data_IF_689562653528
#
_entry.id   IF_689562653528
#
_cell.length_a   1.000
_cell.length_b   1.000
_cell.length_c   1.000
_cell.angle_alpha   90.00
_cell.angle_beta   90.00
_cell.angle_gamma   90.00
#
_symmetry.space_group_name_H-M   'P 1'
#
loop_
_entity.id
_entity.type
_entity.pdbx_description
1 polymer ?
#
# COMPACT_ATOMS: atom_id res chain seq x y z
N UNK A 1 -0.99 12.61 26.74
CA UNK A 1 -0.37 13.50 26.07
C UNK A 1 0.54 14.86 26.76
N UNK A 2 2.00 14.65 26.16
CA UNK A 2 2.81 15.73 27.49
C UNK A 2 2.75 17.17 26.80
N UNK A 3 2.37 17.86 28.09
CA UNK A 3 2.36 19.20 27.38
C UNK A 3 3.62 19.72 26.95
N UNK A 4 3.42 20.75 25.82
CA UNK A 4 4.13 21.23 25.21
C UNK A 4 5.16 20.52 23.81
N UNK A 5 4.60 18.93 23.95
CA UNK A 5 5.15 18.07 22.93
C UNK A 5 4.39 19.17 21.12
N UNK A 6 5.15 19.10 20.64
CA UNK A 6 6.99 18.64 20.43
C UNK A 6 7.31 19.84 20.33
N UNK A 7 7.22 21.30 20.78
CA UNK A 7 8.08 21.97 21.06
C UNK A 7 8.33 22.70 21.72
N UNK A 8 8.52 22.70 22.99
CA UNK A 8 9.11 22.80 24.40
C UNK A 8 9.91 21.37 25.14
N UNK A 9 10.95 21.39 24.48
CA UNK A 9 11.95 20.42 24.74
C UNK A 9 12.17 19.70 26.37
N UNK A 10 12.75 21.31 26.43
CA UNK A 10 12.84 21.63 28.65
C UNK A 10 11.60 21.00 28.99
N UNK A 11 10.64 21.04 28.76
CA UNK A 11 9.69 20.64 29.31
C UNK A 11 9.06 18.76 29.24
N UNK A 12 9.56 18.52 27.68
CA UNK A 12 9.34 17.29 27.69
C UNK A 12 10.09 16.54 28.39
N UNK A 13 11.39 16.46 28.42
CA UNK A 13 12.63 16.21 28.95
C UNK A 13 12.53 16.96 30.30
N UNK A 14 11.67 16.63 31.23
CA UNK A 14 11.82 16.89 32.71
C UNK A 14 10.58 15.57 33.69
N UNK A 15 10.93 16.21 35.08
CA UNK A 15 9.88 15.11 35.49
C UNK A 15 8.24 15.26 35.45
N UNK A 16 7.87 16.30 35.02
CA UNK A 16 6.39 16.97 34.22
C UNK A 16 6.30 16.32 33.16
N UNK A 17 7.56 16.15 32.45
CA UNK A 17 7.15 15.71 30.82
C UNK A 17 7.35 13.96 30.68
N UNK A 18 8.03 13.87 30.27
CA UNK A 18 8.56 12.05 29.70
C UNK A 18 8.64 11.56 31.80
N UNK A 19 9.09 12.29 32.56
CA UNK A 19 9.25 11.27 33.88
C UNK A 19 7.75 11.53 34.56
N UNK A 20 7.27 11.77 34.21
CA UNK A 20 5.39 11.52 34.30
C UNK A 20 4.71 10.26 33.67
N UNK A 21 5.45 9.74 32.67
CA UNK A 21 5.11 8.39 32.45
C UNK A 21 5.24 7.54 33.38
N UNK A 22 4.75 6.05 33.23
CA UNK A 22 5.83 4.92 33.57
C UNK A 22 6.73 4.29 33.16
N UNK A 23 7.55 3.92 34.01
CA UNK A 23 8.65 3.27 33.40
C UNK A 23 7.86 1.60 33.26
N UNK A 24 8.42 1.19 32.10
CA UNK A 24 7.89 -0.14 31.31
C UNK A 24 9.15 -1.20 31.85
N UNK A 25 9.45 -1.98 32.51
CA UNK A 25 10.51 -3.07 33.42
C UNK A 25 10.50 -3.73 32.00
N UNK A 26 11.91 -3.92 31.53
CA UNK A 26 12.29 -4.82 30.13
C UNK A 26 13.16 -5.73 30.13
N UNK A 27 13.48 -6.75 30.25
CA UNK A 27 14.37 -7.45 29.75
C UNK A 27 15.22 -8.41 29.15
N UNK A 28 14.85 -7.49 28.09
CA UNK A 28 16.11 -7.74 26.88
C UNK A 28 15.97 -7.18 25.95
N UNK A 29 17.68 -7.18 25.59
CA UNK A 29 18.20 -5.53 25.19
C UNK A 29 17.60 -5.18 23.97
N UNK A 30 16.37 -5.61 23.24
CA UNK A 30 15.82 -5.15 21.71
C UNK A 30 14.78 -5.07 22.43
N UNK A 31 13.92 -4.16 22.16
CA UNK A 31 12.67 -4.01 22.62
C UNK A 31 11.82 -3.73 21.25
N UNK A 32 10.98 -4.52 20.82
CA UNK A 32 10.21 -4.24 19.26
C UNK A 32 8.52 -3.48 19.88
N UNK A 33 8.54 -2.10 19.66
CA UNK A 33 7.63 -1.48 19.96
C UNK A 33 6.51 -1.05 18.90
N UNK A 34 5.45 -1.72 18.96
CA UNK A 34 4.75 -1.52 17.86
C UNK A 34 3.14 -1.26 18.39
N UNK A 35 1.65 -1.39 17.34
CA UNK A 35 0.40 -0.66 17.41
C UNK A 35 -0.32 -0.92 16.29
N UNK A 36 -1.93 -0.77 16.66
CA UNK A 36 -2.54 -1.19 15.79
C UNK A 36 -2.58 -0.04 14.87
N UNK A 37 -2.39 0.92 14.79
CA UNK A 37 -2.16 1.76 13.57
C UNK A 37 -1.25 3.22 13.75
N UNK A 38 -1.77 4.19 12.90
CA UNK A 38 -0.98 5.14 13.45
C UNK A 38 -1.71 6.36 14.52
N UNK A 39 -1.00 7.62 14.58
CA UNK A 39 -0.98 8.53 15.97
C UNK A 39 -0.65 7.83 17.37
N UNK A 40 -0.78 6.24 17.51
CA UNK A 40 -0.92 4.98 18.86
C UNK A 40 -0.08 6.01 19.82
N UNK A 41 1.06 6.78 19.78
CA UNK A 41 1.93 6.96 20.33
C UNK A 41 3.38 6.77 20.62
N UNK A 42 3.89 5.53 19.41
CA UNK A 42 4.61 5.36 19.78
C UNK A 42 5.93 5.53 19.53
N UNK A 43 6.63 6.27 19.20
CA UNK A 43 7.67 7.16 19.12
C UNK A 43 7.92 7.91 20.47
N UNK A 44 6.66 8.18 21.07
CA UNK A 44 6.68 9.29 22.21
C UNK A 44 7.30 7.77 23.24
N UNK A 45 6.49 6.87 23.49
CA UNK A 45 6.60 5.78 24.14
C UNK A 45 8.45 5.38 24.11
N UNK A 46 8.19 5.09 22.51
CA UNK A 46 9.55 4.75 22.84
C UNK A 46 10.92 6.07 23.62
N UNK A 47 10.98 7.17 23.18
CA UNK A 47 12.04 8.27 23.46
C UNK A 47 11.23 8.80 24.98
N UNK A 48 10.53 8.09 25.81
CA UNK A 48 10.21 8.16 26.92
C UNK A 48 10.65 7.45 27.93
N UNK A 49 11.07 6.04 27.30
CA UNK A 49 11.64 4.96 27.64
C UNK A 49 13.01 5.04 27.98
N UNK A 50 13.35 5.94 26.95
CA UNK A 50 14.77 6.07 26.86
C UNK A 50 15.33 6.81 27.68
N UNK A 51 15.00 7.85 27.83
CA UNK A 51 14.79 8.77 28.84
C UNK A 51 14.76 8.22 30.58
N UNK A 52 14.01 7.30 30.65
CA UNK A 52 13.81 6.73 32.39
C UNK A 52 15.50 6.00 32.22
N UNK A 53 15.87 5.41 30.82
CA UNK A 53 16.86 4.07 31.08
C UNK A 53 18.35 5.09 31.20
N UNK A 54 18.40 6.34 30.57
CA UNK A 54 19.41 7.25 30.52
C UNK A 54 19.27 7.86 32.14
N UNK A 55 18.27 7.95 32.48
CA UNK A 55 18.19 8.34 33.89
C UNK A 55 18.92 7.06 35.33
N UNK A 56 18.74 6.19 34.89
CA UNK A 56 18.85 4.59 35.65
C UNK A 56 20.27 4.70 35.11
N UNK A 57 20.84 5.43 34.41
CA UNK A 57 22.42 5.01 33.85
C UNK A 57 22.46 3.67 32.99
N UNK A 58 21.50 3.34 32.44
CA UNK A 58 21.51 2.21 31.29
C UNK A 58 21.77 3.02 30.01
N UNK A 59 22.69 3.01 29.14
CA UNK A 59 22.94 3.39 27.41
C UNK A 59 21.54 2.80 26.52
N UNK A 60 21.09 3.54 26.47
CA UNK A 60 19.49 3.20 25.65
C UNK A 60 19.48 4.11 24.22
N UNK A 61 18.99 3.60 23.31
CA UNK A 61 19.09 4.29 21.83
C UNK A 61 17.36 3.51 21.36
N UNK A 62 17.52 4.89 19.80
CA UNK A 62 15.99 4.73 19.01
C UNK A 62 16.46 4.01 17.79
N UNK A 63 15.72 3.17 16.93
CA UNK A 63 15.94 3.23 15.74
C UNK A 63 14.63 2.90 15.33
N UNK A 64 14.43 3.25 13.73
CA UNK A 64 13.24 3.06 13.16
C UNK A 64 13.18 2.20 12.10
N UNK A 65 12.20 1.25 12.21
CA UNK A 65 12.03 -0.13 11.47
C UNK A 65 10.79 0.29 10.39
N UNK A 66 11.06 0.63 9.15
CA UNK A 66 10.27 0.74 8.14
C UNK A 66 10.64 -0.01 6.45
N UNK A 67 9.65 -0.93 5.64
CA UNK A 67 9.77 -1.27 4.50
C UNK A 67 10.22 -0.84 3.58
N UNK A 68 8.82 0.67 3.64
CA UNK A 68 9.17 1.52 2.74
C UNK A 68 8.72 3.57 3.07
N UNK A 69 9.68 4.43 2.24
CA UNK A 69 10.19 4.18 1.45
C UNK A 69 11.76 3.22 1.24
N UNK A 70 12.06 2.82 0.38
CA UNK A 70 13.66 2.07 0.32
C UNK A 70 14.05 3.09 -0.02
N UNK A 71 16.00 3.64 1.17
CA UNK A 71 15.80 4.71 1.30
C UNK A 71 17.43 4.42 0.16
N UNK A 72 17.78 3.49 -0.21
CA UNK A 72 18.82 3.49 -1.24
C UNK A 72 18.28 3.06 -2.74
N UNK A 73 17.14 3.29 -2.66
CA UNK A 73 16.64 3.13 -4.38
C UNK A 73 16.30 4.92 -4.55
N UNK A 74 16.48 5.15 -6.07
CA UNK A 74 16.11 6.26 -6.34
C UNK A 74 14.83 6.64 -5.93
N UNK A 75 15.05 8.31 -5.78
CA UNK A 75 13.15 8.52 -5.74
C UNK A 75 12.24 8.13 -6.58
N UNK A 76 12.18 8.31 -7.92
CA UNK A 76 11.39 7.54 -9.49
C UNK A 76 11.69 6.41 -9.21
N UNK A 77 12.40 5.45 -8.35
CA UNK A 77 12.40 4.22 -8.60
C UNK A 77 10.74 3.46 -8.35
N UNK A 78 10.31 2.75 -9.70
CA UNK A 78 9.02 2.01 -9.04
C UNK A 78 8.57 1.45 -7.62
N UNK A 79 9.63 1.10 -7.49
CA UNK A 79 9.02 0.54 -5.55
C UNK A 79 8.54 1.49 -5.33
N UNK A 80 9.41 2.71 -5.10
CA UNK A 80 9.65 3.98 -4.18
C UNK A 80 7.63 4.53 -4.46
N UNK A 81 7.93 4.51 -5.90
CA UNK A 81 6.64 5.58 -6.43
C UNK A 81 4.97 4.34 -6.40
N UNK A 82 5.37 3.21 -6.63
CA UNK A 82 4.59 2.60 -5.74
C UNK A 82 4.08 2.03 -4.65
N UNK A 83 5.03 2.65 -3.42
CA UNK A 83 4.70 3.15 -1.83
C UNK A 83 3.88 4.20 -1.87
N UNK A 84 3.79 5.02 -2.90
CA UNK A 84 3.63 6.86 -2.74
C UNK A 84 2.06 6.53 -2.98
N UNK A 85 1.82 5.69 -4.08
CA UNK A 85 0.57 5.36 -4.36
C UNK A 85 -0.46 4.99 -3.86
N UNK A 86 0.50 4.08 -3.01
CA UNK A 86 -0.13 3.12 -2.25
C UNK A 86 -0.93 3.62 -0.78
N UNK A 87 0.00 4.93 -0.79
CA UNK A 87 -0.67 6.25 0.45
C UNK A 87 -1.07 6.97 -0.24
N UNK A 88 -1.24 7.50 -0.96
CA UNK A 88 -1.91 8.51 -1.77
C UNK A 88 -3.12 9.36 -0.97
N UNK A 89 -4.04 8.49 -0.05
CA UNK A 89 -5.03 8.89 1.11
C UNK A 89 -4.39 9.62 1.74
N UNK A 90 -3.52 9.01 2.40
CA UNK A 90 -2.60 9.64 3.83
C UNK A 90 -2.13 11.05 3.48
N UNK A 91 -1.68 11.20 1.53
CA UNK A 91 -0.86 12.22 2.09
C UNK A 91 0.56 12.14 2.06
N UNK A 92 1.14 10.87 2.72
CA UNK A 92 2.64 11.13 2.56
C UNK A 92 3.50 10.97 1.01
N UNK A 93 4.07 11.54 0.88
CA UNK A 93 4.72 11.55 -0.23
C UNK A 93 6.46 11.32 -0.09
N UNK A 94 6.89 10.61 -1.09
CA UNK A 94 8.53 10.56 -0.90
C UNK A 94 9.26 11.66 -1.52
N UNK A 95 10.62 11.89 -0.94
CA UNK A 95 11.52 13.25 -0.86
C UNK A 95 12.76 12.47 -0.84
N UNK A 96 13.82 13.31 -1.02
CA UNK A 96 15.25 13.31 -1.18
C UNK A 96 15.55 13.63 0.21
N UNK A 97 16.32 13.00 1.59
CA UNK A 97 16.51 13.23 2.77
C UNK A 97 17.97 14.32 2.76
N UNK A 98 17.50 15.56 2.99
CA UNK A 98 18.72 17.23 3.08
C UNK A 98 19.61 16.81 3.82
N UNK A 99 18.93 16.31 5.11
CA UNK A 99 19.51 15.89 6.04
C UNK A 99 21.42 14.81 5.99
N UNK A 100 20.54 13.59 4.97
CA UNK A 100 21.63 12.79 4.79
C UNK A 100 22.29 13.25 3.71
N UNK A 101 22.15 13.86 2.86
CA UNK A 101 22.26 14.45 1.53
C UNK A 101 23.32 15.63 2.12
N UNK A 102 23.26 16.45 3.37
CA UNK A 102 24.35 17.36 3.33
C UNK A 102 25.11 16.80 4.34
N UNK A 103 24.80 16.25 5.50
CA UNK A 103 26.04 15.19 6.29
C UNK A 103 27.29 13.89 5.64
N UNK A 104 26.39 13.80 4.42
CA UNK A 104 27.65 12.92 3.92
C UNK A 104 27.80 12.46 2.26
N UNK A 105 27.28 14.04 1.69
CA UNK A 105 26.90 14.14 0.35
C UNK A 105 26.41 12.78 -0.80
N UNK A 106 25.73 11.69 -0.16
CA UNK A 106 24.62 10.72 -0.47
C UNK A 106 23.17 10.99 -0.62
N UNK A 107 22.98 10.65 -1.67
CA UNK A 107 21.47 10.65 -2.15
C UNK A 107 20.25 9.45 -1.46
N UNK A 108 20.13 10.20 -0.17
CA UNK A 108 19.04 9.13 -0.09
C UNK A 108 17.30 9.26 -0.11
N UNK A 109 16.41 8.50 -0.52
CA UNK A 109 15.13 9.03 -0.24
C UNK A 109 14.66 8.28 1.28
N UNK A 110 13.65 9.09 1.94
CA UNK A 110 12.59 9.50 2.97
C UNK A 110 11.39 10.29 2.79
N UNK A 111 10.77 10.64 3.71
CA UNK A 111 9.43 10.75 3.22
C UNK A 111 9.02 12.03 3.58
N UNK A 112 8.05 12.65 3.33
CA UNK A 112 7.59 14.30 4.54
C UNK A 112 7.73 14.12 5.71
N UNK A 113 6.84 13.09 6.37
CA UNK A 113 6.81 13.31 8.11
C UNK A 113 7.78 13.04 8.14
N UNK A 114 8.78 12.41 8.10
CA UNK A 114 10.06 12.07 8.86
C UNK A 114 10.93 13.17 8.80
N UNK A 115 10.95 12.96 7.35
CA UNK A 115 11.94 14.76 7.27
C UNK A 115 12.05 15.78 8.17
N UNK A 116 10.28 15.57 8.36
CA UNK A 116 9.68 17.31 9.37
C UNK A 116 10.05 17.24 10.89
N UNK A 117 9.62 15.95 11.14
CA UNK A 117 9.98 15.82 12.65
C UNK A 117 11.06 15.38 13.04
N UNK A 118 12.49 15.21 12.30
CA UNK A 118 13.41 14.58 12.53
C UNK A 118 14.39 15.91 13.48
N UNK A 119 14.23 16.95 13.14
CA UNK A 119 15.29 17.81 13.67
C UNK A 119 14.71 18.11 15.25
N UNK A 120 13.63 17.72 15.28
CA UNK A 120 13.05 17.81 16.93
C UNK A 120 13.11 16.14 17.65
N UNK A 121 13.07 15.22 17.05
CA UNK A 121 13.85 13.89 17.16
C UNK A 121 15.24 14.17 17.75
N UNK A 122 15.94 14.61 16.72
CA UNK A 122 17.67 15.50 16.97
C UNK A 122 17.49 16.16 18.58
N UNK A 123 17.46 17.02 18.32
CA UNK A 123 17.55 17.65 19.52
C UNK A 123 16.83 16.94 20.90
N UNK A 124 16.04 16.21 20.69
CA UNK A 124 15.43 15.14 22.13
C UNK A 124 16.61 14.38 22.35
N UNK A 125 17.04 13.36 21.35
CA UNK A 125 18.31 12.44 20.97
C UNK A 125 19.50 13.40 21.88
N UNK A 126 19.68 14.52 21.27
CA UNK A 126 21.09 15.11 22.27
C UNK A 126 20.76 15.74 23.49
N UNK A 127 20.02 15.83 24.00
CA UNK A 127 19.61 16.14 25.26
C UNK A 127 19.49 14.94 26.35
N UNK A 128 19.20 13.74 26.02
CA UNK A 128 18.82 12.24 26.27
C UNK A 128 20.15 11.52 26.93
N UNK A 129 20.83 11.95 25.75
CA UNK A 129 22.22 10.82 25.05
C UNK A 129 23.55 11.72 25.11
N UNK A 130 24.13 10.93 24.80
CA UNK A 130 25.81 11.26 24.26
C UNK A 130 25.20 11.95 22.56
N UNK A 131 25.96 13.50 22.38
CA UNK A 131 26.03 13.91 21.10
C UNK A 131 26.39 13.29 20.37
N UNK A 132 27.54 12.21 20.44
CA UNK A 132 28.53 11.48 19.48
C UNK A 132 27.50 10.30 18.83
N UNK A 133 26.48 9.86 19.40
CA UNK A 133 25.25 8.72 19.21
C UNK A 133 24.17 9.25 18.76
N UNK A 134 23.91 10.33 18.34
CA UNK A 134 22.86 11.19 17.61
C UNK A 134 22.95 10.91 16.32
N UNK A 135 21.60 10.15 15.84
CA UNK A 135 21.84 10.30 13.65
C UNK A 135 21.94 11.96 13.60
N UNK A 136 22.50 11.60 12.38
CA UNK A 136 22.36 12.76 11.53
C UNK A 136 21.54 12.92 10.27
N UNK A 137 20.94 12.15 10.24
CA UNK A 137 19.69 12.10 9.17
C UNK A 137 18.43 10.67 9.84
N UNK A 138 17.01 11.28 9.31
CA UNK A 138 15.81 10.25 9.71
C UNK A 138 16.47 9.09 8.53
N UNK A 139 17.33 8.48 7.46
CA UNK A 139 18.01 7.54 6.74
C UNK A 139 18.80 7.45 7.92
N UNK A 140 20.21 7.87 8.65
CA UNK A 140 20.94 6.90 9.77
C UNK A 140 20.09 6.19 10.74
N UNK A 141 18.17 6.85 11.34
CA UNK A 141 17.89 6.13 11.95
C UNK A 141 16.93 4.87 11.73
N UNK A 142 17.20 4.74 10.17
CA UNK A 142 16.02 3.82 10.05
C UNK A 142 17.46 2.21 9.20
N UNK A 143 17.00 1.69 9.83
CA UNK A 143 17.41 -0.39 10.58
C UNK A 143 17.01 -0.89 8.93
N UNK A 144 16.26 -0.60 7.62
CA UNK A 144 16.06 -1.05 6.53
C UNK A 144 17.16 -1.21 5.46
N UNK A 145 16.91 -2.74 5.67
CA UNK A 145 17.98 -3.30 4.40
C UNK A 145 17.22 -4.11 3.36
N UNK A 146 16.02 -4.08 2.94
CA UNK A 146 14.93 -4.76 1.86
C UNK A 146 15.80 -4.02 0.50
N UNK A 147 16.03 -2.80 0.20
CA UNK A 147 16.70 -2.56 -1.33
C UNK A 147 18.23 -3.67 -1.63
N UNK A 148 18.92 -4.02 -0.40
CA UNK A 148 19.88 -4.84 -0.74
C UNK A 148 20.04 -6.53 -1.11
N UNK A 149 18.60 -6.60 -0.38
CA UNK A 149 18.05 -8.00 -0.67
C UNK A 149 17.55 -8.12 -2.37
N UNK A 150 17.92 -6.90 -3.42
CA UNK A 150 16.96 -7.33 -4.29
C UNK A 150 18.07 -8.16 -5.21
N UNK A 151 17.34 -9.10 -5.56
CA UNK A 151 18.37 -10.22 -6.69
C UNK A 151 18.00 -10.09 -8.01
N UNK A 152 16.95 -9.10 -8.41
CA UNK A 152 16.70 -8.85 -9.66
C UNK A 152 15.61 -7.59 -9.59
N UNK A 153 16.22 -6.51 -10.14
CA UNK A 153 15.85 -5.23 -10.44
C UNK A 153 14.59 -5.00 -11.24
N UNK A 154 14.92 -5.71 -12.32
CA UNK A 154 13.67 -5.49 -13.55
C UNK A 154 12.34 -6.57 -13.06
N UNK A 155 12.09 -7.11 -12.39
CA UNK A 155 11.01 -8.20 -11.72
C UNK A 155 10.48 -7.35 -10.99
N UNK A 156 11.11 -6.92 -10.01
CA UNK A 156 10.17 -5.59 -8.57
C UNK A 156 10.14 -4.31 -9.08
N UNK A 157 10.55 -4.03 -10.44
CA UNK A 157 10.29 -3.20 -10.77
C UNK A 157 9.29 -2.82 -11.72
N UNK A 158 8.97 -4.06 -12.27
CA UNK A 158 7.66 -4.69 -12.78
C UNK A 158 6.55 -5.02 -12.52
N UNK A 159 7.05 -5.59 -11.12
CA UNK A 159 5.84 -5.93 -10.03
C UNK A 159 5.32 -4.75 -9.90
N UNK A 160 5.96 -3.58 -9.27
CA UNK A 160 5.47 -2.11 -9.07
C UNK A 160 5.14 -1.59 -9.51
N UNK A 161 5.28 -1.48 -10.93
CA UNK A 161 4.37 -0.84 -12.25
C UNK A 161 2.85 -1.14 -12.52
N UNK A 162 3.13 -2.72 -11.83
CA UNK A 162 1.84 -3.20 -11.87
C UNK A 162 1.03 -2.74 -10.21
N UNK A 163 1.46 -2.90 -9.54
CA UNK A 163 1.06 -2.16 -8.37
C UNK A 163 0.07 -0.67 -8.56
N UNK A 164 1.05 0.10 -9.03
CA UNK A 164 0.37 1.48 -9.20
C UNK A 164 -0.72 1.37 -10.30
N UNK A 165 -1.11 0.45 -11.20
CA UNK A 165 -2.30 0.60 -12.43
C UNK A 165 -3.46 -0.21 -11.66
N UNK A 166 -2.96 -1.12 -10.49
CA UNK A 166 -4.10 -1.58 -9.74
C UNK A 166 -4.30 -0.51 -8.52
N UNK A 167 -3.79 0.42 -7.97
CA UNK A 167 -3.98 1.47 -7.22
C UNK A 167 -4.98 2.33 -7.77
N UNK A 168 -4.52 2.73 -8.72
CA UNK A 168 -4.99 3.91 -9.51
C UNK A 168 -6.53 3.34 -10.09
N UNK A 169 -6.67 1.88 -10.22
CA UNK A 169 -8.29 1.63 -10.73
C UNK A 169 -9.17 0.87 -9.77
N UNK A 170 -8.62 0.78 -8.36
CA UNK A 170 -9.05 1.10 -7.08
C UNK A 170 -9.48 1.74 -6.17
N UNK A 171 -8.74 2.96 -6.79
CA UNK A 171 -9.01 4.02 -6.30
C UNK A 171 -10.32 5.15 -7.10
N UNK A 172 -10.27 4.53 -8.42
CA UNK A 172 -11.26 5.32 -9.64
C UNK A 172 -12.57 4.62 -9.42
N UNK A 173 -12.79 3.33 -8.56
CA UNK A 173 -14.18 2.40 -8.10
C UNK A 173 -14.18 2.75 -6.87
N UNK A 174 -13.65 3.31 -5.83
CA UNK A 174 -13.72 3.70 -4.49
C UNK A 174 -14.55 5.10 -4.43
N UNK A 175 -13.70 6.24 -5.91
CA UNK A 175 -14.41 7.04 -5.61
C UNK A 175 -15.82 7.52 -6.58
N UNK A 176 -15.87 6.72 -7.35
CA UNK A 176 -17.09 5.79 -8.35
C UNK A 176 -18.11 5.65 -7.16
N UNK A 177 -17.81 4.65 -6.12
CA UNK A 177 -18.82 4.44 -4.87
C UNK A 177 -19.19 5.55 -3.95
N UNK A 178 -18.40 6.66 -4.09
CA UNK A 178 -18.23 7.49 -3.37
C UNK A 178 -17.25 7.31 -2.31
N UNK A 179 -16.49 6.65 -1.72
CA UNK A 179 -15.76 5.73 -0.29
C UNK A 179 -14.02 6.83 -0.76
N UNK A 180 -13.84 7.03 -1.68
CA UNK A 180 -12.31 8.43 -1.55
C UNK A 180 -12.85 9.37 -2.42
N UNK A 181 -11.59 10.58 -1.97
CA UNK A 181 -11.85 11.89 -2.95
C UNK A 181 -11.08 11.94 -4.39
N UNK A 182 -11.44 12.61 -5.05
CA UNK A 182 -11.12 12.81 -6.34
C UNK A 182 -9.42 13.23 -6.54
N UNK A 183 -8.74 13.81 -5.15
CA UNK A 183 -7.40 13.90 -5.56
C UNK A 183 -6.44 12.92 -5.35
N UNK A 184 -6.94 11.70 -4.58
CA UNK A 184 -6.28 10.60 -3.94
C UNK A 184 -6.27 9.69 -5.57
N UNK A 185 -7.04 9.93 -6.45
CA UNK A 185 -7.16 9.35 -8.04
C UNK A 185 -5.82 10.39 -8.74
N UNK A 186 -5.89 11.64 -8.60
CA UNK A 186 -5.33 12.67 -9.25
C UNK A 186 -3.62 12.31 -8.98
N UNK A 187 -3.24 11.92 -7.75
CA UNK A 187 -2.08 11.41 -7.34
C UNK A 187 -1.64 10.24 -7.81
N UNK A 188 -2.53 9.29 -7.89
CA UNK A 188 -1.87 7.82 -8.25
C UNK A 188 -1.72 8.12 -9.99
N UNK A 189 -2.72 9.00 -10.68
CA UNK A 189 -2.54 9.39 -12.26
C UNK A 189 -1.21 9.84 -12.34
N UNK A 190 -0.92 11.14 -11.51
CA UNK A 190 0.36 11.51 -11.67
C UNK A 190 1.59 10.79 -11.49
N UNK A 191 1.27 9.57 -10.90
CA UNK A 191 2.87 9.00 -10.28
C UNK A 191 3.04 7.77 -11.98
N UNK A 192 1.32 7.17 -12.06
CA UNK A 192 1.25 6.59 -13.05
C UNK A 192 1.76 7.14 -14.48
N UNK A 193 1.72 8.78 -14.58
CA UNK A 193 2.25 9.44 -15.77
C UNK A 193 3.77 9.92 -16.04
N UNK A 194 4.13 9.59 -14.89
CA UNK A 194 5.64 10.39 -14.59
C UNK A 194 6.39 8.69 -15.44
N UNK A 195 5.53 7.64 -14.88
CA UNK A 195 6.56 6.36 -15.15
C UNK A 195 5.94 5.49 -16.97
N UNK A 196 5.16 6.77 -17.45
CA UNK A 196 4.88 6.72 -18.66
C UNK A 196 3.70 5.61 -18.71
N UNK A 197 3.07 5.32 -17.82
CA UNK A 197 1.88 3.94 -17.58
C UNK A 197 0.74 4.54 -17.81
N UNK A 198 0.10 3.59 -18.81
CA UNK A 198 -1.79 3.71 -18.41
C UNK A 198 -2.43 2.47 -18.19
N UNK A 199 -3.54 2.44 -18.16
CA UNK A 199 -4.32 1.21 -17.92
C UNK A 199 -3.98 0.10 -18.74
N UNK A 200 -3.88 0.11 -19.70
CA UNK A 200 -3.38 -0.76 -20.72
C UNK A 200 -2.59 -1.75 -20.62
N UNK A 201 -1.46 -1.08 -19.69
CA UNK A 201 -0.31 -1.72 -19.63
C UNK A 201 -0.61 -2.96 -18.81
N UNK A 202 -1.79 -2.79 -18.19
CA UNK A 202 -2.27 -4.24 -17.47
C UNK A 202 -3.14 -5.07 -18.42
N UNK A 203 -2.18 -6.12 -19.05
CA UNK A 203 -2.94 -6.81 -20.09
C UNK A 203 -4.46 -6.80 -20.00
N UNK A 204 -4.73 -7.35 -19.11
CA UNK A 204 -6.29 -7.91 -18.52
C UNK A 204 -7.52 -6.75 -18.89
N UNK A 205 -6.80 -5.67 -19.02
CA UNK A 205 -7.68 -4.45 -19.07
C UNK A 205 -8.02 -4.59 -20.62
N UNK A 206 -7.53 -4.97 -21.19
CA UNK A 206 -7.67 -4.40 -22.68
C UNK A 206 -9.00 -5.89 -23.06
N UNK A 207 -8.41 -7.02 -22.58
CA UNK A 207 -9.12 -8.14 -23.01
C UNK A 207 -10.56 -8.06 -22.49
N UNK A 208 -10.42 -7.62 -21.39
CA UNK A 208 -11.58 -7.33 -20.55
C UNK A 208 -13.08 -6.53 -21.26
N UNK A 209 -11.99 -5.42 -22.15
CA UNK A 209 -12.84 -4.31 -22.91
C UNK A 209 -13.25 -4.95 -24.10
N UNK A 210 -12.24 -5.43 -24.90
CA UNK A 210 -12.58 -6.43 -25.82
C UNK A 210 -13.63 -7.39 -25.93
N UNK A 211 -13.63 -8.70 -24.77
CA UNK A 211 -14.93 -9.30 -24.23
C UNK A 211 -15.80 -9.05 -24.30
N UNK A 212 -16.33 -7.53 -23.57
CA UNK A 212 -17.59 -6.48 -23.68
C UNK A 212 -18.09 -6.00 -25.16
N UNK A 213 -16.69 -5.56 -25.58
CA UNK A 213 -17.06 -5.43 -27.70
C UNK A 213 -17.63 -6.83 -28.38
N UNK A 214 -17.11 -7.68 -28.70
CA UNK A 214 -17.37 -8.85 -28.89
C UNK A 214 -18.33 -9.44 -28.24
N UNK A 215 -19.35 -8.93 -27.25
CA UNK A 215 -20.39 -9.62 -26.76
C UNK A 215 -21.28 -9.04 -27.31
N UNK A 216 -20.85 -7.43 -27.43
CA UNK A 216 -22.26 -6.11 -28.15
C UNK A 216 -22.78 -6.57 -29.95
N UNK A 217 -21.44 -7.23 -30.36
CA UNK A 217 -21.41 -7.86 -31.45
C UNK A 217 -22.37 -9.05 -31.81
N UNK A 218 -21.99 -9.70 -30.90
CA UNK A 218 -22.45 -11.09 -30.78
C UNK A 218 -24.10 -11.35 -29.80
N UNK A 219 -24.55 -10.27 -29.52
CA UNK A 219 -26.07 -9.96 -29.01
C UNK A 219 -25.99 -10.62 -27.73
N UNK A 220 -24.90 -10.62 -27.04
CA UNK A 220 -24.70 -11.99 -25.77
C UNK A 220 -24.09 -10.58 -24.77
N UNK A 221 -25.18 -10.40 -24.33
CA UNK A 221 -25.46 -9.03 -23.19
C UNK A 221 -26.63 -9.80 -22.37
N UNK A 222 -27.20 -8.28 -21.68
CA UNK A 222 -28.76 -8.51 -20.74
C UNK A 222 -29.37 -6.73 -20.91
N UNK A 223 -30.15 -7.24 -20.99
CA UNK A 223 -31.14 -5.74 -21.29
C UNK A 223 -29.91 -4.56 -21.60
N UNK A 224 -29.88 -4.54 -22.94
CA UNK A 224 -28.84 -3.66 -23.52
C UNK A 224 -26.96 -3.26 -23.17
N UNK A 225 -27.16 -4.06 -21.59
CA UNK A 225 -25.94 -3.57 -20.97
C UNK A 225 -24.77 -4.76 -21.58
N UNK A 226 -23.57 -4.84 -22.05
CA UNK A 226 -22.14 -5.41 -22.32
C UNK A 226 -21.39 -5.54 -21.69
N UNK A 227 -20.96 -6.17 -20.38
CA UNK A 227 -19.78 -6.56 -20.37
C UNK A 227 -18.68 -7.47 -20.16
N UNK A 228 -17.62 -7.34 -19.86
CA UNK A 228 -16.28 -8.17 -20.11
C UNK A 228 -15.78 -8.18 -18.98
N UNK A 229 -15.00 -9.68 -18.75
CA UNK A 229 -13.98 -9.52 -17.96
C UNK A 229 -12.98 -10.45 -18.17
N UNK A 230 -11.37 -10.54 -17.94
CA UNK A 230 -10.71 -11.26 -17.64
C UNK A 230 -9.63 -11.43 -16.61
N UNK A 231 -8.53 -12.78 -16.76
CA UNK A 231 -8.02 -13.12 -16.05
C UNK A 231 -6.79 -13.62 -16.75
N UNK A 232 -5.58 -13.43 -16.29
CA UNK A 232 -4.21 -14.31 -17.01
C UNK A 232 -3.77 -15.24 -15.73
N UNK A 233 -4.07 -16.28 -16.00
CA UNK A 233 -3.26 -17.64 -15.32
C UNK A 233 -1.76 -17.18 -15.47
N UNK A 234 -0.95 -17.97 -14.63
CA UNK A 234 0.50 -18.21 -14.07
C UNK A 234 0.94 -18.57 -15.31
N UNK A 235 0.68 -19.10 -16.11
CA UNK A 235 1.56 -19.33 -17.26
C UNK A 235 1.36 -18.49 -18.81
N UNK A 236 0.77 -17.65 -18.17
CA UNK A 236 0.49 -15.93 -18.90
C UNK A 236 -0.65 -16.22 -20.02
N UNK A 237 -1.87 -16.96 -20.08
CA UNK A 237 -2.69 -17.34 -20.81
C UNK A 237 -3.63 -16.00 -20.42
N UNK A 238 -4.48 -15.56 -21.12
CA UNK A 238 -5.24 -15.00 -20.62
C UNK A 238 -6.80 -15.72 -21.26
N UNK A 239 -7.78 -15.92 -19.96
CA UNK A 239 -8.92 -16.39 -20.00
C UNK A 239 -10.05 -15.05 -20.32
N UNK A 240 -11.24 -14.69 -21.28
CA UNK A 240 -12.02 -13.73 -20.63
C UNK A 240 -13.51 -14.36 -20.38
N UNK A 241 -14.39 -13.46 -19.96
CA UNK A 241 -15.77 -13.94 -19.96
C UNK A 241 -16.64 -12.32 -20.51
N UNK A 242 -17.90 -12.76 -20.58
CA UNK A 242 -19.18 -11.79 -20.91
C UNK A 242 -20.44 -11.78 -20.06
N UNK A 243 -21.39 -10.95 -19.87
CA UNK A 243 -22.86 -10.96 -19.35
C UNK A 243 -23.25 -11.95 -20.88
N UNK A 244 -23.90 -12.20 -19.85
CA UNK A 244 -25.78 -13.07 -20.28
C UNK A 244 -26.71 -12.81 -19.70
N UNK A 245 -27.97 -12.79 -20.71
CA UNK A 245 -29.60 -13.43 -19.39
C UNK A 245 -29.28 -14.12 -18.91
N UNK A 246 -27.95 -15.27 -18.26
CA UNK A 246 -27.91 -16.30 -17.27
C UNK A 246 -26.90 -15.96 -16.31
N UNK A 247 -25.99 -15.13 -16.71
CA UNK A 247 -24.42 -15.01 -15.89
C UNK A 247 -24.30 -13.65 -16.04
N UNK A 248 -23.46 -13.12 -15.29
CA UNK A 248 -22.29 -11.65 -14.97
C UNK A 248 -21.07 -12.57 -15.93
N UNK A 249 -20.30 -11.26 -16.45
CA UNK A 249 -18.80 -11.57 -17.07
C UNK A 249 -17.92 -11.96 -16.11
N UNK A 250 -18.33 -11.62 -14.39
CA UNK A 250 -17.55 -12.48 -13.90
C UNK A 250 -17.32 -14.06 -13.76
N UNK A 251 -18.98 -14.71 -13.34
CA UNK A 251 -18.99 -15.14 -13.60
C UNK A 251 -19.18 -16.55 -14.26
N UNK A 252 -19.16 -15.85 -15.67
CA UNK A 252 -18.83 -17.00 -16.75
C UNK A 252 -17.34 -16.95 -16.77
N UNK A 253 -16.27 -15.94 -16.74
CA UNK A 253 -15.03 -15.96 -16.89
C UNK A 253 -14.66 -17.21 -15.54
N UNK A 254 -14.99 -16.98 -14.55
CA UNK A 254 -14.92 -17.70 -13.30
C UNK A 254 -15.15 -19.54 -14.17
N UNK A 255 -15.99 -19.77 -14.70
CA UNK A 255 -15.97 -21.16 -15.16
C UNK A 255 -15.49 -21.49 -16.32
N UNK A 256 -15.25 -20.16 -17.55
CA UNK A 256 -14.14 -20.47 -18.23
C UNK A 256 -13.12 -21.00 -17.99
N UNK A 257 -12.78 -20.52 -16.86
CA UNK A 257 -11.37 -20.38 -16.20
C UNK A 257 -11.79 -21.77 -15.26
N UNK A 258 -12.44 -21.94 -14.76
CA UNK A 258 -12.20 -23.55 -13.90
C UNK A 258 -12.42 -24.63 -15.72
N UNK A 259 -12.90 -24.77 -16.03
CA UNK A 259 -12.57 -25.71 -18.16
C UNK A 259 -11.07 -25.95 -18.35
N UNK A 260 -10.54 -23.96 -18.60
CA UNK A 260 -9.47 -24.14 -19.19
C UNK A 260 -8.46 -25.01 -17.80
N UNK A 261 -8.25 -25.30 -16.61
CA UNK A 261 -7.72 -25.67 -16.02
C UNK A 261 -7.92 -26.97 -15.73
N UNK A 262 -9.30 -27.47 -16.07
CA UNK A 262 -9.27 -29.32 -16.00
C UNK A 262 -9.42 -29.98 -16.93
N UNK A 263 -8.93 -29.15 -18.37
CA UNK A 263 -8.79 -29.23 -19.38
C UNK A 263 -10.58 -29.97 -19.86
N UNK A 264 -11.50 -29.30 -19.66
CA UNK A 264 -12.81 -29.33 -20.21
C UNK A 264 -12.90 -28.75 -21.55
N UNK A 265 -13.75 -29.29 -22.09
CA UNK A 265 -14.10 -28.91 -23.48
C UNK A 265 -15.18 -27.35 -23.12
N UNK A 266 -14.80 -26.47 -24.44
CA UNK A 266 -15.51 -24.91 -23.82
C UNK A 266 -16.94 -25.50 -24.45
N UNK A 267 -17.63 -26.60 -25.02
CA UNK A 267 -18.41 -26.76 -25.19
C UNK A 267 -19.88 -27.41 -24.17
N UNK A 268 -18.96 -28.32 -23.39
CA UNK A 268 -19.24 -28.67 -22.07
C UNK A 268 -19.79 -28.08 -21.27
N UNK A 269 -21.64 -28.22 -20.81
CA UNK A 269 -22.39 -27.54 -19.52
C UNK A 269 -21.82 -27.79 -18.39
N UNK A 270 -21.01 -26.89 -17.83
CA UNK A 270 -20.68 -27.45 -16.08
C UNK A 270 -22.00 -27.25 -15.12
N UNK A 271 -22.89 -26.98 -15.53
CA UNK A 271 -24.11 -26.67 -14.60
C UNK A 271 -25.28 -27.30 -14.95
N UNK A 272 -25.86 -27.97 -14.62
CA UNK A 272 -27.21 -28.53 -14.89
C UNK A 272 -28.32 -27.49 -15.02
N UNK A 273 -28.91 -27.32 -16.11
CA UNK A 273 -30.22 -26.57 -16.52
C UNK A 273 -31.65 -26.82 -15.28
N UNK A 274 -31.23 -27.53 -14.67
CA UNK A 274 -32.50 -27.18 -13.86
C UNK A 274 -31.60 -26.44 -12.26
N UNK A 275 -30.69 -26.64 -12.27
CA UNK A 275 -29.94 -25.79 -11.20
C UNK A 275 -29.82 -24.77 -11.22
N UNK A 276 -29.94 -24.36 -12.84
CA UNK A 276 -30.14 -23.09 -13.19
C UNK A 276 -31.51 -22.31 -13.20
N UNK A 277 -32.35 -22.82 -13.59
CA UNK A 277 -33.46 -22.66 -13.18
C UNK A 277 -34.64 -22.10 -12.02
N UNK A 278 -33.98 -23.50 -11.10
CA UNK A 278 -34.63 -23.62 -9.95
C UNK A 278 -33.87 -22.15 -9.24
N UNK A 279 -32.97 -21.63 -9.82
CA UNK A 279 -32.03 -20.26 -8.93
C UNK A 279 -32.91 -19.38 -9.21
N UNK A 280 -33.24 -19.26 -11.09
CA UNK A 280 -33.28 -18.11 -11.37
C UNK A 280 -35.11 -18.15 -11.20
N UNK A 281 -35.59 -19.13 -10.53
CA UNK A 281 -36.94 -18.98 -10.60
C UNK A 281 -36.95 -18.23 -8.93
N UNK A 282 -36.11 -19.03 -8.04
CA UNK A 282 -36.36 -18.06 -6.45
C UNK A 282 -36.04 -16.55 -6.78
N UNK A 283 -35.20 -16.42 -7.60
CA UNK A 283 -34.72 -14.79 -7.86
C UNK A 283 -35.86 -13.93 -8.29
N UNK A 284 -36.35 -14.14 -9.48
CA UNK A 284 -37.57 -13.73 -10.03
C UNK A 284 -38.98 -13.85 -9.48
N UNK A 285 -39.09 -15.07 -8.91
CA UNK A 285 -40.79 -15.37 -8.31
C UNK A 285 -40.84 -15.05 -7.29
N UNK A 286 -39.62 -15.51 -6.53
CA UNK A 286 -39.94 -15.65 -4.94
C UNK A 286 -39.65 -13.77 -4.19
N UNK A 287 -38.25 -13.67 -5.12
CA UNK A 287 -38.02 -12.46 -3.69
C UNK A 287 -37.91 -11.51 -5.04
N UNK A 288 -38.73 -11.41 -6.02
CA UNK A 288 -39.12 -10.34 -6.87
C UNK A 288 -37.90 -9.06 -7.54
N UNK A 289 -36.77 -9.79 -7.72
CA UNK A 289 -35.84 -9.36 -8.32
C UNK A 289 -35.38 -9.41 -9.23
N UNK A 290 -35.68 -8.86 -10.22
CA UNK A 290 -36.12 -9.06 -11.84
C UNK A 290 -34.66 -8.42 -12.23
N UNK A 291 -33.93 -9.18 -12.75
CA UNK A 291 -32.57 -9.44 -13.24
C UNK A 291 -31.87 -8.07 -14.40
#
# INVERSE_FOLDING_TARGET
LIRGYPTNIDLIISEEGYGSNPYIETSKPIIIVTAPGPGSGKLATCLSQIYHEHIKGIDAGYAKFETFPIWNLPLKHPVNMAYESATADLGDFNQVDPFHLEAYNITAVNYNRDVEIFPVVKKIMQRIMDSRLVYKSPTDMGVNKAGFAIINDDLVQQAAKQELIRRYLRYSCEYAMGGSDKKTIQRAELLMKELNLTVLDRKVVNEARQASIAAKKKGKGNEGVFSGAALQLANGKIITGSNSPLMHAASSLILNTIKELAGIPKNIHLLSPNILESISYLKSEIFNNKR
#
